data_IF_860832184224
#
_entry.id   IF_860832184224
#
_cell.length_a   1.000
_cell.length_b   1.000
_cell.length_c   1.000
_cell.angle_alpha   90.00
_cell.angle_beta   90.00
_cell.angle_gamma   90.00
#
_symmetry.space_group_name_H-M   'P 1'
#
loop_
_entity.id
_entity.type
_entity.pdbx_description
1 polymer ?
#
# COMPACT_ATOMS: atom_id res chain seq x y z
N UNK A 1 -21.11 18.67 -39.51
CA UNK A 1 -21.84 19.94 -39.06
C UNK A 1 -22.50 19.24 -37.82
N UNK A 2 -21.68 19.00 -36.91
CA UNK A 2 -20.87 19.99 -35.86
C UNK A 2 -21.75 20.30 -34.64
N UNK A 3 -21.57 20.17 -33.15
CA UNK A 3 -22.07 20.65 -32.27
C UNK A 3 -21.92 20.13 -31.06
N UNK A 4 -21.29 19.79 -30.38
CA UNK A 4 -20.83 19.42 -29.17
C UNK A 4 -21.42 20.78 -28.26
N UNK A 5 -21.83 20.09 -26.85
CA UNK A 5 -21.76 20.87 -25.71
C UNK A 5 -21.61 20.22 -24.11
N UNK A 6 -20.86 19.96 -23.13
CA UNK A 6 -21.39 19.62 -22.25
C UNK A 6 -22.18 20.23 -20.93
N UNK A 7 -22.75 19.33 -20.81
CA UNK A 7 -23.46 19.73 -19.08
C UNK A 7 -22.90 19.08 -18.11
N UNK A 8 -22.50 20.63 -17.16
CA UNK A 8 -21.81 20.33 -15.81
C UNK A 8 -22.96 20.13 -15.03
N UNK A 9 -22.66 19.35 -14.10
CA UNK A 9 -23.10 19.26 -12.42
C UNK A 9 -24.11 19.04 -12.45
N UNK A 10 -24.81 18.18 -12.09
CA UNK A 10 -25.94 17.70 -11.38
C UNK A 10 -25.89 17.29 -9.53
N UNK A 11 -26.01 18.48 -8.99
CA UNK A 11 -25.98 18.32 -7.50
C UNK A 11 -27.18 17.96 -7.20
N UNK A 12 -27.72 16.60 -6.25
CA UNK A 12 -28.78 15.78 -6.11
C UNK A 12 -29.15 16.81 -4.96
N UNK A 13 -30.05 17.23 -5.42
CA UNK A 13 -30.59 17.95 -3.90
C UNK A 13 -31.21 16.84 -2.93
N UNK A 14 -31.23 16.49 -1.98
CA UNK A 14 -31.81 15.82 -1.16
C UNK A 14 -33.16 16.49 -0.57
N UNK A 15 -34.38 15.41 -0.89
CA UNK A 15 -35.62 15.45 -0.39
C UNK A 15 -35.79 14.96 0.96
N UNK A 16 -35.79 15.80 2.50
CA UNK A 16 -35.90 15.13 3.25
C UNK A 16 -37.78 14.58 3.29
N UNK A 17 -37.42 12.91 2.79
CA UNK A 17 -38.94 12.19 2.94
C UNK A 17 -38.97 11.17 4.40
N UNK A 18 -39.65 11.58 5.20
CA UNK A 18 -39.76 11.23 6.63
C UNK A 18 -40.30 10.13 7.08
N UNK A 19 -39.46 8.77 6.45
CA UNK A 19 -39.64 7.54 7.21
C UNK A 19 -38.23 7.04 7.13
N UNK A 20 -38.36 7.22 8.57
CA UNK A 20 -37.18 6.92 9.65
C UNK A 20 -36.89 5.02 9.58
N UNK A 21 -36.09 4.62 8.44
CA UNK A 21 -35.64 3.54 7.91
C UNK A 21 -34.56 3.33 9.55
N UNK A 22 -35.05 2.64 10.16
CA UNK A 22 -33.58 2.15 11.56
C UNK A 22 -32.61 1.51 10.34
N UNK A 23 -31.51 1.81 10.50
CA UNK A 23 -30.47 1.18 9.84
C UNK A 23 -30.75 -0.15 10.53
N UNK A 24 -30.67 -1.56 9.74
CA UNK A 24 -30.91 -2.72 11.07
C UNK A 24 -29.67 -3.12 11.46
N UNK A 25 -29.43 -3.12 12.39
CA UNK A 25 -28.47 -3.19 13.65
C UNK A 25 -27.76 -4.49 13.23
N UNK A 26 -28.32 -5.27 12.69
CA UNK A 26 -27.50 -6.57 12.12
C UNK A 26 -26.74 -7.17 11.13
N UNK A 27 -26.58 -5.94 10.19
CA UNK A 27 -25.46 -6.04 8.96
C UNK A 27 -24.76 -5.94 9.89
N UNK A 28 -24.00 -5.51 10.42
CA UNK A 28 -22.54 -5.57 10.79
C UNK A 28 -21.72 -6.73 10.66
N UNK A 29 -21.66 -7.28 9.56
CA UNK A 29 -20.34 -8.14 9.50
C UNK A 29 -19.37 -7.93 9.96
N UNK A 30 -18.52 -8.31 11.29
CA UNK A 30 -17.51 -7.88 12.12
C UNK A 30 -16.60 -7.06 11.21
N UNK A 31 -16.79 -6.41 10.89
CA UNK A 31 -15.49 -5.51 10.36
C UNK A 31 -14.42 -5.28 11.33
N UNK A 32 -13.59 -6.55 11.31
CA UNK A 32 -12.42 -6.32 11.71
C UNK A 32 -11.52 -5.53 11.06
N UNK A 33 -10.98 -4.30 12.13
CA UNK A 33 -9.99 -3.86 11.38
C UNK A 33 -8.46 -4.73 10.65
N UNK A 34 -7.57 -4.47 9.90
CA UNK A 34 -6.69 -5.50 9.20
C UNK A 34 -5.55 -4.77 10.74
N UNK A 35 -4.57 -6.27 10.68
CA UNK A 35 -3.15 -6.05 11.15
C UNK A 35 -2.71 -4.98 11.21
N UNK A 36 -2.20 -4.42 12.30
CA UNK A 36 -1.75 -3.08 12.40
C UNK A 36 -0.47 -3.62 11.03
N UNK A 37 -0.05 -2.49 10.42
CA UNK A 37 1.37 -2.18 9.72
C UNK A 37 2.62 -2.38 10.27
N UNK A 38 2.86 -3.58 10.11
CA UNK A 38 4.85 -3.45 10.91
C UNK A 38 5.68 -2.72 10.21
N UNK A 39 6.79 -2.04 10.41
CA UNK A 39 8.04 -1.65 9.52
C UNK A 39 8.91 -2.56 9.32
N UNK A 40 9.10 -3.24 8.58
CA UNK A 40 10.48 -3.88 8.41
C UNK A 40 11.45 -3.73 7.08
N UNK A 41 12.72 -4.25 7.30
CA UNK A 41 13.37 -4.06 6.44
C UNK A 41 13.64 -5.42 5.75
N UNK A 42 13.52 -5.70 4.08
CA UNK A 42 13.06 -6.53 3.40
C UNK A 42 14.18 -7.79 3.54
N UNK A 43 15.10 -7.95 4.27
CA UNK A 43 15.91 -8.82 4.54
C UNK A 43 15.77 -9.33 5.84
N UNK A 44 15.05 -8.34 6.61
CA UNK A 44 13.97 -9.23 7.86
C UNK A 44 12.97 -9.54 8.14
N UNK A 45 12.37 -9.46 6.78
CA UNK A 45 10.65 -9.98 6.44
C UNK A 45 10.96 -11.57 6.92
N UNK A 46 9.85 -12.04 8.62
CA UNK A 46 9.93 -13.58 8.48
C UNK A 46 9.00 -13.58 8.52
N UNK A 47 8.81 -15.55 8.19
CA UNK A 47 7.48 -16.37 8.03
C UNK A 47 6.34 -15.50 8.63
N UNK A 48 6.12 -15.50 9.94
CA UNK A 48 5.28 -14.86 10.85
C UNK A 48 4.71 -13.57 11.09
N UNK A 49 5.09 -12.40 10.41
CA UNK A 49 5.19 -11.01 10.07
C UNK A 49 3.60 -11.67 9.07
N UNK A 50 2.33 -10.71 9.59
CA UNK A 50 1.47 -10.66 8.66
C UNK A 50 1.18 -9.39 7.98
N UNK A 51 0.98 -8.05 8.70
CA UNK A 51 1.13 -6.98 7.41
C UNK A 51 2.43 -6.20 8.32
N UNK A 52 2.94 -5.67 6.67
CA UNK A 52 4.17 -5.39 6.54
C UNK A 52 4.60 -3.38 6.07
N UNK A 53 5.20 -2.62 6.55
CA UNK A 53 5.47 -2.00 5.35
C UNK A 53 7.16 -1.50 5.38
N UNK A 54 7.40 -1.91 3.99
CA UNK A 54 8.91 -1.31 3.47
C UNK A 54 8.72 -0.53 2.54
N UNK A 55 9.71 -0.01 2.70
CA UNK A 55 10.43 1.65 1.99
C UNK A 55 11.36 0.43 1.22
N UNK A 56 11.64 1.37 -0.44
CA UNK A 56 12.53 0.62 -1.21
C UNK A 56 12.76 1.34 -2.42
N UNK A 57 13.50 0.73 -3.41
CA UNK A 57 13.52 1.39 -4.94
C UNK A 57 13.40 0.18 -6.18
N UNK A 58 12.52 0.50 -6.60
CA UNK A 58 11.87 -0.50 -8.18
C UNK A 58 13.34 -0.90 -8.77
N UNK A 59 13.56 -1.94 -8.83
CA UNK A 59 14.81 -2.60 -9.18
C UNK A 59 14.19 -3.47 -11.00
N UNK A 60 13.21 -3.61 -10.58
CA UNK A 60 12.72 -4.29 -11.97
C UNK A 60 11.19 -4.13 -12.24
N UNK A 61 10.20 -3.78 -13.59
CA UNK A 61 8.56 -3.84 -13.77
C UNK A 61 8.37 -5.13 -14.34
N UNK A 62 7.70 -5.92 -14.41
CA UNK A 62 7.40 -7.21 -14.75
C UNK A 62 6.25 -6.71 -15.80
N UNK A 63 5.65 -7.34 -16.93
CA UNK A 63 4.63 -7.32 -17.67
C UNK A 63 3.44 -7.34 -16.85
N UNK A 64 3.08 -8.37 -16.06
CA UNK A 64 1.91 -8.07 -15.21
C UNK A 64 2.10 -7.31 -14.01
N UNK A 65 2.71 -6.16 -14.26
CA UNK A 65 2.36 -5.13 -12.86
C UNK A 65 3.14 -5.31 -12.35
N UNK A 66 3.74 -6.33 -11.58
CA UNK A 66 4.13 -6.75 -10.34
C UNK A 66 5.61 -6.01 -10.72
N UNK A 67 6.53 -6.17 -9.23
CA UNK A 67 7.88 -5.46 -9.28
C UNK A 67 8.61 -6.08 -8.28
N UNK A 68 9.97 -5.91 -8.35
CA UNK A 68 10.95 -6.17 -7.72
C UNK A 68 11.50 -4.93 -6.62
N UNK A 69 10.93 -4.83 -5.16
CA UNK A 69 11.35 -3.63 -4.71
C UNK A 69 13.12 -4.04 -3.64
N UNK A 70 13.87 -3.40 -3.71
CA UNK A 70 15.04 -3.27 -3.03
C UNK A 70 15.60 -2.44 -2.04
N UNK A 71 15.65 -2.69 -1.15
CA UNK A 71 16.31 -2.42 0.25
C UNK A 71 17.71 -2.18 0.25
N UNK A 72 18.70 -1.75 1.31
CA UNK A 72 19.67 -2.04 1.32
C UNK A 72 20.28 -3.25 2.34
N UNK A 73 19.08 -4.21 2.59
CA UNK A 73 19.13 -5.34 3.21
C UNK A 73 18.57 -6.60 2.13
N UNK A 74 17.56 -6.20 1.48
CA UNK A 74 17.36 -7.13 0.86
C UNK A 74 16.54 -6.97 -0.57
N UNK A 75 15.71 -7.84 -1.28
CA UNK A 75 14.90 -7.60 -2.79
C UNK A 75 13.41 -8.51 -2.03
N UNK A 76 12.50 -7.81 -2.23
CA UNK A 76 11.26 -9.06 -2.27
C UNK A 76 10.85 -8.58 -3.88
N UNK A 77 9.47 -9.37 -4.28
CA UNK A 77 8.67 -9.10 -4.92
C UNK A 77 7.24 -8.53 -4.74
N UNK A 78 6.47 -7.16 -4.84
CA UNK A 78 5.62 -6.39 -4.70
C UNK A 78 4.26 -6.68 -5.81
N UNK A 79 3.35 -7.58 -5.42
CA UNK A 79 2.43 -7.99 -6.26
C UNK A 79 1.04 -6.72 -5.81
N UNK A 80 0.88 -5.73 -6.34
CA UNK A 80 -0.12 -4.10 -5.79
C UNK A 80 -1.33 -4.53 -5.70
N UNK A 81 -2.74 -4.35 -5.40
CA UNK A 81 -3.59 -4.58 -5.88
C UNK A 81 -4.48 -3.82 -6.84
N UNK A 82 -5.31 -3.77 -7.50
CA UNK A 82 -5.75 -3.24 -8.58
C UNK A 82 -6.21 -1.74 -7.60
N UNK A 83 -6.59 -1.63 -7.15
CA UNK A 83 -6.93 -0.62 -5.52
C UNK A 83 -5.61 0.28 -5.63
N UNK A 84 -4.75 -0.37 -5.43
CA UNK A 84 -3.02 0.59 -4.93
C UNK A 84 -2.31 0.89 -6.46
N UNK A 85 -2.65 0.42 -7.51
CA UNK A 85 -2.27 0.95 -8.53
C UNK A 85 -2.97 2.34 -9.36
N UNK A 86 -4.34 2.04 -8.90
CA UNK A 86 -5.51 3.20 -9.18
C UNK A 86 -5.15 4.36 -8.79
N UNK A 87 -4.89 3.94 -7.54
CA UNK A 87 -4.98 5.05 -6.36
C UNK A 87 -3.40 5.99 -6.36
N UNK A 88 -2.01 5.43 -6.90
CA UNK A 88 -0.99 5.94 -7.53
C UNK A 88 -1.06 6.57 -8.39
N UNK A 89 -0.73 7.96 -8.07
CA UNK A 89 -1.03 9.28 -9.16
C UNK A 89 0.46 9.14 -10.52
N UNK A 90 1.29 8.24 -10.23
CA UNK A 90 2.48 8.18 -11.17
C UNK A 90 2.53 6.36 -11.55
N UNK A 91 3.17 6.25 -12.83
CA UNK A 91 3.63 5.14 -13.43
C UNK A 91 4.55 4.47 -12.48
N UNK A 92 4.92 3.35 -11.95
CA UNK A 92 5.58 2.65 -11.60
C UNK A 92 6.68 2.41 -12.35
N UNK A 93 7.90 2.57 -12.34
CA UNK A 93 8.96 2.62 -13.00
C UNK A 93 10.46 2.33 -12.34
N UNK A 94 11.54 1.68 -13.02
CA UNK A 94 12.35 1.50 -12.07
C UNK A 94 13.13 2.67 -11.59
N UNK A 95 14.07 2.27 -10.93
CA UNK A 95 14.59 3.76 -9.91
C UNK A 95 13.92 4.50 -8.99
N UNK A 96 12.56 4.63 -9.52
CA UNK A 96 11.68 4.98 -7.98
C UNK A 96 11.66 4.46 -6.98
N UNK A 97 11.11 5.59 -5.75
CA UNK A 97 11.55 5.08 -4.44
C UNK A 97 9.90 5.20 -4.11
N UNK A 98 10.01 4.02 -3.09
CA UNK A 98 8.62 3.46 -2.72
C UNK A 98 8.39 3.10 -1.59
N UNK A 99 6.84 3.56 -0.83
CA UNK A 99 6.76 2.86 0.48
C UNK A 99 5.51 1.99 0.35
N UNK A 100 5.48 0.34 0.30
CA UNK A 100 4.19 -0.09 0.23
C UNK A 100 4.08 -0.94 1.35
N UNK A 101 2.59 -0.69 1.69
CA UNK A 101 1.94 -1.70 2.81
C UNK A 101 1.47 -2.83 2.20
N UNK A 102 1.56 -3.75 3.03
CA UNK A 102 0.31 -5.08 2.32
C UNK A 102 0.87 -6.48 3.21
N UNK A 103 0.16 -7.62 2.75
CA UNK A 103 0.23 -8.69 3.65
C UNK A 103 1.61 -9.59 2.86
N UNK A 104 2.08 -10.43 4.15
CA UNK A 104 3.24 -11.07 3.53
C UNK A 104 2.50 -12.66 2.99
N UNK A 105 3.61 -12.96 1.84
CA UNK A 105 2.89 -14.61 1.29
C UNK A 105 4.10 -15.73 1.03
N UNK A 106 3.62 -16.51 1.40
CA UNK A 106 5.72 -17.26 0.88
C UNK A 106 4.91 -17.69 -0.13
N UNK A 107 5.90 -17.68 -1.49
CA UNK A 107 6.27 -17.99 -2.78
C UNK A 107 5.85 -19.85 -3.15
N UNK A 108 5.06 -20.22 -4.04
CA UNK A 108 5.60 -21.84 -4.32
C UNK A 108 6.99 -21.95 -4.42
N UNK A 109 8.16 -20.87 -4.17
CA UNK A 109 9.65 -21.41 -4.77
C UNK A 109 10.09 -21.19 -3.04
N UNK A 110 9.29 -20.96 -2.04
CA UNK A 110 9.84 -20.55 -1.02
C UNK A 110 10.35 -19.19 -0.56
N UNK A 111 10.15 -18.19 -1.67
CA UNK A 111 10.77 -16.83 -1.00
C UNK A 111 9.13 -15.87 -0.82
N UNK A 112 9.85 -14.88 -0.13
CA UNK A 112 8.38 -13.95 0.27
C UNK A 112 8.04 -13.26 -0.76
N UNK A 113 6.52 -12.57 -0.56
CA UNK A 113 5.96 -12.03 -1.59
C UNK A 113 5.03 -11.09 -1.13
N UNK A 114 5.02 -9.89 -1.52
CA UNK A 114 3.76 -9.04 -0.20
C UNK A 114 3.06 -8.29 -1.92
N UNK A 115 2.12 -9.30 -1.04
CA UNK A 115 0.62 -8.00 -1.54
C UNK A 115 0.44 -6.57 -1.02
N UNK A 116 0.58 -5.93 -1.95
CA UNK A 116 0.06 -4.25 -1.79
C UNK A 116 -0.66 -3.91 -1.92
N UNK A 117 -1.96 -3.55 -0.64
CA UNK A 117 -2.97 -2.64 -0.48
C UNK A 117 -2.73 -1.10 -1.21
N UNK A 118 -1.17 -0.70 -0.43
CA UNK A 118 -0.81 0.97 -0.46
C UNK A 118 0.69 1.20 -1.31
N UNK A 119 0.21 1.56 -2.61
CA UNK A 119 1.62 2.57 -2.90
C UNK A 119 1.86 4.04 -2.35
N UNK A 120 3.13 4.45 -1.95
CA UNK A 120 3.14 6.11 -1.91
C UNK A 120 5.12 6.43 -2.46
N UNK A 121 4.55 7.29 -3.29
CA UNK A 121 5.75 8.21 -3.91
C UNK A 121 6.39 8.14 -2.55
N UNK A 122 8.13 8.10 -2.15
CA UNK A 122 8.80 8.27 -1.65
C UNK A 122 10.18 8.83 -2.45
N UNK A 123 10.16 8.65 -3.66
CA UNK A 123 11.22 9.28 -4.60
C UNK A 123 11.88 10.70 -3.85
N UNK A 124 11.04 11.57 -3.23
CA UNK A 124 11.28 12.97 -2.76
C UNK A 124 11.98 13.00 -0.83
N UNK A 125 12.72 11.50 -0.30
CA UNK A 125 12.99 11.49 0.63
C UNK A 125 14.24 10.84 0.64
N UNK A 126 14.99 11.64 1.43
CA UNK A 126 16.74 11.29 2.18
C UNK A 126 16.49 10.24 1.91
N UNK A 127 16.96 9.50 1.57
CA UNK A 127 16.52 7.40 2.17
C UNK A 127 17.91 7.37 3.16
N UNK A 128 19.38 7.92 3.09
CA UNK A 128 19.95 7.92 4.09
C UNK A 128 19.83 8.19 5.66
N UNK A 129 19.12 9.35 5.75
CA UNK A 129 18.60 9.97 6.41
C UNK A 129 17.48 9.27 7.26
N UNK A 130 16.35 8.45 6.48
CA UNK A 130 15.21 7.77 6.70
C UNK A 130 15.65 6.69 7.44
N UNK A 131 16.97 5.80 6.67
CA UNK A 131 17.40 4.84 7.58
C UNK A 131 18.30 4.76 8.50
N UNK A 132 18.83 6.54 8.87
CA UNK A 132 19.72 6.33 10.47
C UNK A 132 18.54 6.84 11.49
N UNK A 133 17.45 7.50 10.88
CA UNK A 133 16.38 7.56 12.35
C UNK A 133 15.91 6.27 12.28
N UNK A 134 15.21 5.42 11.42
CA UNK A 134 15.05 3.99 11.50
C UNK A 134 15.67 2.82 12.13
N UNK A 135 17.31 3.27 12.17
CA UNK A 135 17.82 2.28 12.98
C UNK A 135 17.58 3.14 14.64
N UNK A 136 17.81 4.15 14.80
CA UNK A 136 17.79 4.51 16.06
C UNK A 136 16.25 4.19 16.85
N UNK A 137 14.84 4.94 15.83
CA UNK A 137 13.60 3.93 16.67
C UNK A 137 13.82 2.06 16.91
N UNK A 138 14.09 1.46 15.93
CA UNK A 138 14.37 0.28 16.46
C UNK A 138 15.08 -0.37 17.48
N UNK A 139 16.38 0.87 17.62
CA UNK A 139 17.01 0.65 19.33
C UNK A 139 16.14 0.77 20.44
N UNK A 140 15.18 1.88 20.40
CA UNK A 140 14.40 2.64 21.43
C UNK A 140 13.43 1.48 21.75
N UNK A 141 12.74 1.11 20.62
CA UNK A 141 11.85 -0.23 20.98
C UNK A 141 12.19 -1.66 21.54
N UNK A 142 12.96 -1.63 21.61
CA UNK A 142 13.72 -2.99 22.24
C UNK A 142 14.10 -3.13 23.95
N UNK A 143 13.83 -1.72 23.95
CA UNK A 143 13.73 -1.34 25.64
C UNK A 143 13.10 -1.39 26.33
N UNK A 144 11.91 -1.79 26.11
CA UNK A 144 10.74 -1.89 27.00
C UNK A 144 10.16 -2.90 27.37
#
# INVERSE_FOLDING_TARGET
MDGSFLSYGTYMRWKKSNRMGYCDANMASEITPPSPTVPRLIGKIRPDDDRIRVVGTVKRVNEDGSFLLEDKSGAIQIIPSDNAVSLFSKPIKVGIVLRTCGTVEVSLEGGHILRSDILQDFSGIDLELYYKVRNVVDFEVVKL
#
